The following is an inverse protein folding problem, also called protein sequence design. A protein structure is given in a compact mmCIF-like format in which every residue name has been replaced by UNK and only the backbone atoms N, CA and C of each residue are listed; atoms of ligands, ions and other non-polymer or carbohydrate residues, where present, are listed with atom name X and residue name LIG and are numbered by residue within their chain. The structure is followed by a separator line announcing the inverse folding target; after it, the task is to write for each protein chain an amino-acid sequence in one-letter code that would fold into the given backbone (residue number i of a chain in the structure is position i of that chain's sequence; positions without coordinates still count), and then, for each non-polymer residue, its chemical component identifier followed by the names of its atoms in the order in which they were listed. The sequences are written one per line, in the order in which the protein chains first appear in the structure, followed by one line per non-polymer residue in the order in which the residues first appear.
data_IF_508284139622
#
_entry.id   IF_508284139622
#
_cell.length_a   1.000
_cell.length_b   1.000
_cell.length_c   1.000
_cell.angle_alpha   90.00
_cell.angle_beta   90.00
_cell.angle_gamma   90.00
#
_symmetry.space_group_name_H-M   'P 1'
#
loop_
_entity.id
_entity.type
_entity.pdbx_description
1 polymer ?
#
# COMPACT_ATOMS: atom_id res chain seq x y z
N UNK A 1 5.86 18.97 28.66
CA UNK A 1 4.93 19.26 27.42
C UNK A 1 5.45 19.07 26.11
N UNK A 2 6.81 18.59 25.86
CA UNK A 2 7.35 17.94 24.60
C UNK A 2 7.28 16.59 24.46
N UNK A 3 7.17 15.85 25.52
CA UNK A 3 7.05 14.24 25.69
C UNK A 3 5.54 14.13 25.40
N UNK A 4 4.34 14.37 25.72
CA UNK A 4 3.08 14.71 25.90
C UNK A 4 2.74 14.91 24.33
N UNK A 5 3.47 15.92 23.80
CA UNK A 5 3.43 16.16 22.21
C UNK A 5 3.82 15.21 21.44
N UNK A 6 5.26 14.46 21.26
CA UNK A 6 5.68 13.14 20.67
C UNK A 6 5.12 12.20 21.02
N UNK A 7 4.55 12.07 21.97
CA UNK A 7 3.67 10.51 22.24
C UNK A 7 2.37 10.51 21.42
N UNK A 8 1.59 11.69 21.30
CA UNK A 8 0.54 12.12 20.28
C UNK A 8 0.94 11.87 19.07
N UNK A 9 2.06 12.36 18.59
CA UNK A 9 2.67 12.58 17.06
C UNK A 9 3.12 10.99 16.87
N UNK A 10 3.41 10.44 17.34
CA UNK A 10 3.57 8.57 17.47
C UNK A 10 2.77 8.17 17.52
N UNK A 11 1.67 8.54 18.77
CA UNK A 11 0.18 7.88 18.55
C UNK A 11 -0.26 7.90 17.19
N UNK A 12 -0.49 9.01 16.71
CA UNK A 12 -0.95 9.44 15.45
C UNK A 12 -0.62 8.53 14.30
N UNK A 13 0.85 8.43 14.12
CA UNK A 13 1.63 7.72 13.05
C UNK A 13 1.34 6.18 13.13
N UNK A 14 1.64 5.92 14.35
CA UNK A 14 0.92 4.32 14.76
C UNK A 14 -0.67 3.80 13.84
N UNK A 15 -1.17 4.94 14.05
CA UNK A 15 -3.02 4.78 13.72
C UNK A 15 -3.15 5.10 12.34
N UNK A 16 -1.96 6.00 11.43
CA UNK A 16 -2.30 6.20 10.32
C UNK A 16 -1.22 4.66 9.58
N UNK A 17 -0.58 4.33 9.78
CA UNK A 17 0.17 3.11 9.74
C UNK A 17 -1.16 1.73 9.71
N UNK A 18 -1.65 1.86 10.89
CA UNK A 18 -3.06 0.75 10.71
C UNK A 18 -3.74 1.12 9.86
N UNK A 19 -4.44 2.25 9.31
CA UNK A 19 -4.95 2.52 8.52
C UNK A 19 -4.71 2.21 7.02
N UNK A 20 -3.58 2.49 6.99
CA UNK A 20 -2.59 2.16 5.44
C UNK A 20 -2.79 -0.02 5.32
N UNK A 21 -2.25 -0.47 6.67
CA UNK A 21 -2.43 -1.53 6.82
C UNK A 21 -3.98 -2.20 6.31
N UNK A 22 -5.03 -1.83 7.01
CA UNK A 22 -6.20 -1.94 7.01
C UNK A 22 -6.46 -2.37 5.34
N UNK A 23 -5.95 -0.97 4.40
CA UNK A 23 -6.62 -0.55 3.31
C UNK A 23 -5.77 -1.56 2.27
N UNK A 24 -4.50 -2.06 2.97
CA UNK A 24 -3.61 -2.61 2.15
C UNK A 24 -4.92 -4.55 2.12
N UNK A 25 -5.03 -4.62 3.49
CA UNK A 25 -5.98 -6.03 3.45
C UNK A 25 -6.76 -6.27 2.65
N UNK A 26 -7.72 -5.02 2.27
CA UNK A 26 -8.83 -5.17 1.41
C UNK A 26 -8.88 -5.54 0.68
N UNK A 27 -7.58 -4.51 -0.17
CA UNK A 27 -6.91 -4.80 -1.43
C UNK A 27 -6.52 -5.97 -1.81
N UNK A 28 -5.86 -6.89 -0.79
CA UNK A 28 -4.92 -7.90 -1.52
C UNK A 28 -5.73 -9.12 -0.72
N UNK A 29 -6.81 -9.07 -0.11
CA UNK A 29 -7.09 -10.02 0.17
C UNK A 29 -8.57 -10.42 -0.14
N UNK A 30 -9.77 -8.88 0.31
CA UNK A 30 -10.99 -9.08 0.71
C UNK A 30 -11.85 -8.99 -0.76
N UNK A 31 -11.20 -8.06 -1.33
CA UNK A 31 -11.51 -7.72 -2.71
C UNK A 31 -11.49 -9.02 -4.12
N UNK A 32 -10.14 -9.53 -3.72
CA UNK A 32 -9.70 -10.21 -5.05
C UNK A 32 -10.71 -11.63 -4.61
N UNK A 33 -10.92 -12.24 -3.05
CA UNK A 33 -11.91 -12.71 -2.82
C UNK A 33 -13.46 -12.55 -3.42
N UNK A 34 -13.79 -11.42 -3.36
CA UNK A 34 -14.65 -11.13 -3.58
C UNK A 34 -15.41 -10.65 -5.05
N UNK A 35 -14.39 -10.93 -5.89
CA UNK A 35 -14.34 -10.39 -7.18
C UNK A 35 -14.19 -11.25 -7.89
N UNK A 36 -13.84 -12.72 -7.83
CA UNK A 36 -13.28 -14.28 -7.92
C UNK A 36 -14.81 -14.96 -7.91
N UNK A 37 -15.56 -15.09 -6.86
CA UNK A 37 -16.47 -15.39 -6.43
C UNK A 37 -17.77 -14.76 -7.11
N UNK A 38 -17.95 -13.25 -7.09
CA UNK A 38 -19.41 -12.88 -8.09
C UNK A 38 -18.66 -12.31 -9.60
N UNK A 39 -17.83 -12.48 -10.07
CA UNK A 39 -17.62 -12.07 -11.31
C UNK A 39 -16.55 -12.87 -12.55
N UNK A 40 -16.63 -12.89 -13.40
CA UNK A 40 -15.83 -13.64 -14.47
C UNK A 40 -14.33 -13.31 -14.54
N UNK A 41 -13.46 -14.29 -14.85
CA UNK A 41 -12.41 -14.57 -14.28
C UNK A 41 -11.51 -13.27 -14.75
N UNK A 42 -11.63 -12.71 -16.50
CA UNK A 42 -11.41 -11.53 -17.10
C UNK A 42 -11.77 -10.29 -16.04
N UNK A 43 -12.84 -10.73 -16.28
CA UNK A 43 -13.11 -9.03 -15.17
C UNK A 43 -12.90 -9.09 -13.39
N UNK A 44 -12.92 -9.38 -13.10
CA UNK A 44 -12.51 -10.01 -11.73
C UNK A 44 -10.60 -9.67 -11.81
N UNK A 45 -9.53 -9.86 -12.56
CA UNK A 45 -8.88 -9.77 -12.96
C UNK A 45 -9.01 -8.15 -13.15
N UNK A 46 -9.17 -7.55 -13.74
CA UNK A 46 -9.19 -6.18 -13.93
C UNK A 46 -9.60 -5.07 -12.95
N UNK A 47 -10.66 -5.88 -12.14
CA UNK A 47 -11.51 -5.15 -10.87
C UNK A 47 -10.43 -5.43 -9.75
N UNK A 48 -9.50 -5.88 -9.57
CA UNK A 48 -8.45 -6.30 -8.61
C UNK A 48 -7.34 -5.45 -8.87
N UNK A 49 -6.92 -5.32 -9.59
CA UNK A 49 -5.67 -4.28 -10.74
C UNK A 49 -6.28 -2.91 -10.30
N UNK A 50 -7.84 -2.95 -10.61
CA UNK A 50 -7.99 -1.43 -10.47
C UNK A 50 -7.91 -0.91 -9.74
N UNK A 51 -8.45 -1.57 -8.67
CA UNK A 51 -8.56 -1.31 -7.11
C UNK A 51 -7.17 -1.42 -6.51
N UNK A 52 -6.43 -2.06 -6.89
CA UNK A 52 -4.78 -1.79 -6.18
C UNK A 52 -4.09 -0.86 -6.73
N UNK A 53 -4.47 -0.15 -8.19
CA UNK A 53 -3.47 1.04 -8.48
C UNK A 53 -4.69 1.95 -7.56
N UNK A 54 -6.02 1.94 -7.50
CA UNK A 54 -6.51 3.30 -7.20
C UNK A 54 -6.45 3.35 -5.38
N UNK A 55 -6.01 2.32 -4.78
CA UNK A 55 -5.62 2.36 -3.15
C UNK A 55 -4.21 2.42 -3.31
N UNK A 56 -3.68 2.23 -4.09
CA UNK A 56 -1.75 2.70 -3.76
C UNK A 56 -1.40 4.12 -3.43
N UNK A 57 -2.36 5.38 -4.33
CA UNK A 57 -2.13 6.29 -3.85
C UNK A 57 -2.44 6.86 -2.48
N UNK A 58 -3.80 6.70 -2.18
CA UNK A 58 -4.36 7.26 -0.79
C UNK A 58 -3.15 6.39 0.39
N UNK A 59 -2.82 5.41 0.35
CA UNK A 59 -1.87 4.45 1.38
C UNK A 59 -0.67 4.97 1.19
N UNK A 60 -0.39 5.44 0.36
CA UNK A 60 1.31 6.26 0.07
C UNK A 60 1.09 7.29 0.92
N UNK A 61 0.02 8.58 0.45
CA UNK A 61 -0.31 9.58 1.22
C UNK A 61 -0.03 9.43 2.94
N UNK A 62 -1.07 8.27 3.41
CA UNK A 62 -1.12 8.20 4.53
C UNK A 62 -0.10 7.72 5.34
N UNK A 63 1.42 6.90 4.53
CA UNK A 63 2.23 6.50 5.33
C UNK A 63 3.27 7.47 4.99
N UNK A 64 3.43 8.10 4.08
CA UNK A 64 3.84 9.78 4.38
C UNK A 64 3.72 10.65 5.28
N UNK A 65 2.35 10.89 5.71
CA UNK A 65 1.46 11.29 6.28
C UNK A 65 2.45 11.09 8.16
N UNK A 66 2.15 9.47 8.21
CA UNK A 66 2.82 8.76 9.15
C UNK A 66 4.19 8.95 9.09
N UNK A 67 5.17 8.96 8.68
CA UNK A 67 6.72 9.31 8.31
C UNK A 67 7.17 10.58 9.04
N UNK A 68 6.08 11.28 8.19
CA UNK A 68 6.15 13.09 8.97
C UNK A 68 6.05 12.88 10.51
N UNK A 69 4.98 12.35 10.88
CA UNK A 69 4.67 12.25 12.65
C UNK A 69 5.45 11.53 13.59
N UNK A 70 5.92 10.72 12.77
CA UNK A 70 6.76 9.67 13.76
C UNK A 70 8.04 10.35 13.49
N UNK A 71 9.38 10.94 12.17
CA UNK A 71 10.36 12.02 12.69
C UNK A 71 9.80 13.21 13.59
N UNK A 72 8.45 13.74 13.47
CA UNK A 72 8.78 14.96 14.41
C UNK A 72 8.04 14.20 16.13
N UNK A 73 7.46 13.13 16.03
CA UNK A 73 7.75 12.56 17.57
C UNK A 73 8.58 12.29 17.77
N UNK A 74 10.17 12.02 17.28
CA UNK A 74 11.52 11.08 17.93
C UNK A 74 11.29 9.88 17.33
N UNK A 75 10.32 9.24 16.54
CA UNK A 75 10.46 7.57 15.97
C UNK A 75 11.18 7.61 15.04
N UNK A 76 12.28 7.86 14.75
CA UNK A 76 13.07 8.10 13.54
C UNK A 76 13.00 6.36 12.84
N UNK A 77 13.37 5.06 13.82
CA UNK A 77 12.82 3.94 12.58
C UNK A 77 11.65 3.90 12.31
N UNK A 78 10.43 3.99 13.28
CA UNK A 78 9.23 4.38 12.42
C UNK A 78 9.43 4.90 11.14
N UNK A 79 9.64 6.54 10.90
CA UNK A 79 9.52 7.01 10.00
C UNK A 79 10.32 7.09 9.00
N UNK A 80 10.84 6.17 8.99
CA UNK A 80 12.06 5.80 7.86
C UNK A 80 11.84 4.68 6.97
N UNK A 81 10.81 3.41 7.76
CA UNK A 81 10.40 2.16 7.23
C UNK A 81 8.47 2.79 6.92
N UNK A 82 7.91 3.74 7.96
CA UNK A 82 6.79 4.61 6.71
C UNK A 82 7.07 4.54 5.66
N UNK A 83 8.49 5.75 5.18
CA UNK A 83 8.56 6.32 4.20
C UNK A 83 8.92 5.62 3.14
N UNK A 84 9.48 4.45 3.39
CA UNK A 84 10.19 3.07 2.69
C UNK A 84 8.72 2.32 1.93
N UNK A 85 8.23 2.42 2.79
CA UNK A 85 6.46 1.74 2.68
C UNK A 85 5.90 2.22 1.25
N UNK A 86 5.55 3.89 1.74
CA UNK A 86 5.44 4.78 1.50
C UNK A 86 5.74 4.89 -0.16
N UNK A 87 7.20 5.06 -0.37
CA UNK A 87 7.41 4.61 -1.55
C UNK A 87 7.22 3.73 -2.33
N UNK A 88 7.38 2.09 -1.99
CA UNK A 88 7.04 1.18 -2.58
C UNK A 88 4.94 1.39 -2.97
N UNK A 89 4.22 1.90 -2.32
CA UNK A 89 2.87 2.22 -2.31
C UNK A 89 2.78 2.86 -4.06
N UNK A 90 3.76 4.08 -4.33
CA UNK A 90 4.31 5.14 -5.06
C UNK A 90 4.53 4.08 -6.56
N UNK A 91 6.09 3.42 -6.42
CA UNK A 91 6.00 1.79 -7.14
C UNK A 91 5.06 1.32 -7.44
N UNK A 92 4.29 0.85 -7.13
CA UNK A 92 2.71 -0.03 -7.02
C UNK A 92 1.95 0.58 -8.44
N UNK A 93 1.56 2.14 -8.00
CA UNK A 93 1.30 2.99 -8.84
C UNK A 93 2.02 2.78 -10.19
N UNK A 94 3.31 3.22 -9.98
CA UNK A 94 4.01 2.81 -11.65
C UNK A 94 3.79 1.73 -12.38
N UNK A 95 4.32 0.31 -11.52
CA UNK A 95 4.40 -0.59 -11.77
C UNK A 95 2.74 -1.38 -12.41
N UNK A 96 2.07 -1.52 -11.84
CA UNK A 96 0.62 -1.67 -12.28
C UNK A 96 -0.01 -0.36 -12.75
N UNK A 97 -0.37 0.47 -13.01
CA UNK A 97 -0.71 1.76 -14.05
C UNK A 97 -0.91 0.66 -15.28
N UNK A 98 -2.05 1.18 -15.70
CA UNK A 98 -2.20 0.38 -17.52
C UNK A 98 -1.69 1.27 -18.16
N UNK A 99 -0.30 0.09 -18.72
CA UNK A 99 0.14 1.16 -19.95
C UNK A 99 -1.00 0.76 -21.07
N UNK A 100 -0.99 2.39 -21.41
CA UNK A 100 -2.45 2.17 -23.09
C UNK A 100 -1.18 1.59 -23.74
N UNK A 101 -1.94 0.48 -24.48
CA UNK A 101 -1.60 -0.45 -25.45
C UNK A 101 -1.18 0.01 -26.66
N UNK A 102 0.44 0.73 -26.89
CA UNK A 102 0.88 0.74 -27.95
C UNK A 102 0.80 -0.03 -29.03
N UNK A 103 -0.11 0.43 -29.82
CA UNK A 103 -0.47 -0.87 -30.79
C UNK A 103 0.18 -2.52 -30.69
N UNK A 104 -0.24 -3.35 -29.55
CA UNK A 104 -0.03 -4.38 -29.57
C UNK A 104 0.21 -5.33 -31.05
N UNK A 105 1.00 -5.90 -32.04
CA UNK A 105 0.70 -6.65 -32.73
C UNK A 105 -0.60 -7.83 -32.69
N UNK A 106 -1.23 -7.32 -33.47
CA UNK A 106 -2.34 -8.61 -33.71
C UNK A 106 -1.57 -10.44 -33.36
N UNK A 107 -2.55 -10.44 -32.30
CA UNK A 107 -1.86 -11.92 -31.33
C UNK A 107 -0.84 -12.01 -30.41
N UNK A 108 -0.65 -10.71 -29.92
CA UNK A 108 0.17 -10.61 -28.41
C UNK A 108 -0.59 -11.17 -27.16
N UNK A 109 -0.68 -11.93 -27.03
CA UNK A 109 -1.12 -12.63 -25.57
C UNK A 109 -0.56 -11.56 -24.70
N UNK A 110 -0.98 -10.70 -24.01
CA UNK A 110 -0.87 -9.64 -22.63
C UNK A 110 -0.55 -11.03 -21.43
N UNK A 111 0.04 -10.75 -21.13
CA UNK A 111 0.55 -11.46 -19.21
C UNK A 111 -0.14 -10.63 -18.43
N UNK A 112 -1.60 -10.85 -19.01
CA UNK A 112 -2.35 -10.29 -17.54
C UNK A 112 -2.03 -10.40 -15.57
N UNK A 113 -2.08 -11.90 -16.02
CA UNK A 113 -2.09 -12.80 -14.83
C UNK A 113 -0.67 -12.36 -13.78
N UNK A 114 0.47 -12.28 -14.63
CA UNK A 114 1.93 -11.95 -13.73
C UNK A 114 1.85 -10.99 -13.57
N UNK A 115 1.16 -10.40 -13.84
CA UNK A 115 1.44 -8.34 -13.23
C UNK A 115 0.09 -8.59 -12.44
N UNK A 116 -0.80 -9.28 -11.90
CA UNK A 116 -1.81 -9.24 -10.96
C UNK A 116 -1.08 -9.81 -9.74
N UNK A 117 -0.73 -11.06 -9.95
CA UNK A 117 0.48 -11.87 -8.79
C UNK A 117 1.61 -10.65 -8.44
N UNK A 118 2.09 -10.13 -9.18
CA UNK A 118 3.30 -9.07 -8.31
C UNK A 118 2.64 -7.44 -8.20
N UNK A 119 1.56 -7.24 -8.52
CA UNK A 119 0.61 -6.29 -7.57
C UNK A 119 0.24 -6.45 -6.36
N UNK A 120 -0.58 -7.92 -6.25
CA UNK A 120 -0.95 -8.49 -4.51
C UNK A 120 0.66 -8.77 -4.21
N UNK A 121 1.69 -9.66 -4.54
CA UNK A 121 2.61 -9.50 -3.47
C UNK A 121 3.81 -8.15 -3.61
N UNK A 122 4.09 -7.43 -3.91
CA UNK A 122 4.50 -5.98 -3.58
C UNK A 122 3.71 -5.15 -2.68
N UNK A 123 2.19 -5.36 -2.93
CA UNK A 123 1.19 -4.94 -1.39
C UNK A 123 1.21 -5.53 -0.49
N UNK A 124 1.58 -6.92 -0.27
CA UNK A 124 2.00 -7.56 0.60
C UNK A 124 3.18 -7.14 1.30
N UNK A 125 4.11 -7.12 0.70
CA UNK A 125 5.50 -6.62 1.00
C UNK A 125 5.31 -5.52 1.92
N UNK A 126 4.77 -4.21 1.21
CA UNK A 126 4.77 -3.23 1.67
C UNK A 126 4.19 -3.04 3.20
N UNK A 127 2.64 -3.88 2.81
CA UNK A 127 1.88 -4.41 4.15
C UNK A 127 2.56 -4.64 5.05
N UNK A 128 3.68 -5.27 5.22
CA UNK A 128 4.13 -6.21 6.15
C UNK A 128 5.17 -4.57 6.57
N UNK A 129 6.00 -3.75 5.78
CA UNK A 129 6.36 -2.79 6.12
C UNK A 129 5.03 -1.80 6.56
N UNK A 130 4.30 -1.20 6.88
CA UNK A 130 3.57 -0.65 7.15
C UNK A 130 3.24 -0.94 8.53
N UNK A 131 3.18 -2.21 8.78
CA UNK A 131 2.62 -3.02 10.11
C UNK A 131 3.77 -2.76 10.84
N UNK A 132 5.41 -3.01 10.65
CA UNK A 132 6.40 -3.18 11.06
C UNK A 132 6.80 -1.31 11.58
N UNK A 133 6.48 -0.13 10.47
CA UNK A 133 6.22 1.12 11.09
C UNK A 133 5.27 1.33 12.09
N UNK A 134 4.21 0.59 11.99
CA UNK A 134 3.22 1.30 13.02
C UNK A 134 3.43 0.36 14.66
N UNK A 135 4.05 -0.57 14.72
CA UNK A 135 4.64 -1.00 15.65
C UNK A 135 6.00 -0.54 16.22
N UNK A 136 6.87 0.29 15.35
CA UNK A 136 8.39 0.77 15.88
C UNK A 136 7.60 2.34 16.33
N UNK A 137 6.76 2.62 15.61
CA UNK A 137 5.90 3.96 15.98
C UNK A 137 5.39 3.76 17.40
N UNK A 138 4.47 2.78 17.70
CA UNK A 138 3.76 2.87 19.24
C UNK A 138 5.01 2.29 19.80
N UNK A 139 6.14 1.45 19.63
CA UNK A 139 7.26 1.13 20.57
C UNK A 139 8.13 2.86 20.57
N UNK A 140 7.88 3.87 20.22
CA UNK A 140 8.92 4.81 19.64
C UNK A 140 10.45 4.82 19.65
N UNK A 141 10.81 4.32 18.56
CA UNK A 141 11.65 3.39 18.05
C UNK A 141 12.00 4.07 16.50
#
# INVERSE_FOLDING_TARGET
MLDSLQNILTSFAALLCGFAVGGTWVGVVVVPNESFDHMDHTRADRNVRGTLVAASTPIAIMLLAASALAVLGGALGAGIVAAVSAFGYFTNRWTLAPRKPRSAPPGARQRKKTQRVVAVALSLIFGVGSIAAGVMAALQI
#
